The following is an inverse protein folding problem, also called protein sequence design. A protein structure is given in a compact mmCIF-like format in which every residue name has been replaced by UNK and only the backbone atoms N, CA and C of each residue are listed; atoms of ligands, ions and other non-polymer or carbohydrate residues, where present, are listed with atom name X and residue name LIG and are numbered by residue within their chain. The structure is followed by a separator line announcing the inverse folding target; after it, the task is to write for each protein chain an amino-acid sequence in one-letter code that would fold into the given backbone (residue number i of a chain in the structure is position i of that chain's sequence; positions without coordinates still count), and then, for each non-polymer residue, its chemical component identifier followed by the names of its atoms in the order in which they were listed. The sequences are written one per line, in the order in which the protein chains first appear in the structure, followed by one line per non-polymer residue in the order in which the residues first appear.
data_IF_517800521759
#
_entry.id   IF_517800521759
#
_cell.length_a   1.000
_cell.length_b   1.000
_cell.length_c   1.000
_cell.angle_alpha   90.00
_cell.angle_beta   90.00
_cell.angle_gamma   90.00
#
_symmetry.space_group_name_H-M   'P 1'
#
loop_
_entity.id
_entity.type
_entity.pdbx_description
1 polymer ?
#
# COMPACT_ATOMS: atom_id res chain seq x y z
N UNK A 1 16.29 -25.02 -31.13
CA UNK A 1 15.03 -25.20 -31.51
C UNK A 1 14.43 -25.57 -29.65
N UNK A 2 14.64 -24.74 -28.85
CA UNK A 2 13.45 -24.70 -27.52
C UNK A 2 12.37 -24.21 -27.88
N UNK A 3 11.18 -24.91 -27.86
CA UNK A 3 9.99 -24.83 -28.17
C UNK A 3 9.09 -24.38 -26.59
N UNK A 4 9.10 -22.95 -26.31
CA UNK A 4 8.37 -22.46 -25.32
C UNK A 4 7.03 -22.89 -25.41
N UNK A 5 6.66 -24.27 -24.13
CA UNK A 5 4.89 -24.17 -24.34
C UNK A 5 4.63 -23.23 -23.87
N UNK A 6 3.80 -22.13 -24.85
CA UNK A 6 2.84 -21.26 -24.47
C UNK A 6 1.62 -21.71 -23.56
N UNK A 7 2.15 -22.07 -22.77
CA UNK A 7 0.72 -22.27 -21.26
C UNK A 7 -0.15 -21.31 -21.47
N UNK A 8 -0.98 -21.23 -22.14
CA UNK A 8 -2.41 -20.57 -22.24
C UNK A 8 -2.72 -20.61 -20.65
N UNK A 9 -2.71 -19.68 -19.95
CA UNK A 9 -2.94 -19.22 -18.54
C UNK A 9 -4.37 -18.66 -18.34
N UNK A 10 -5.05 -19.31 -18.10
CA UNK A 10 -6.93 -18.96 -17.89
C UNK A 10 -7.17 -17.25 -17.19
N UNK A 11 -8.07 -16.69 -18.14
CA UNK A 11 -8.84 -15.43 -17.65
C UNK A 11 -8.46 -15.41 -16.05
N UNK A 12 -9.30 -16.37 -15.56
CA UNK A 12 -9.45 -16.26 -13.82
C UNK A 12 -7.89 -16.02 -13.47
N UNK A 13 -7.55 -17.21 -13.82
CA UNK A 13 -6.10 -17.05 -13.48
C UNK A 13 -5.35 -16.14 -13.41
N UNK A 14 -5.10 -15.10 -14.61
CA UNK A 14 -4.33 -13.60 -14.97
C UNK A 14 -5.05 -13.12 -14.30
N UNK A 15 -6.02 -12.60 -14.11
CA UNK A 15 -7.07 -11.71 -12.68
C UNK A 15 -6.17 -12.19 -11.83
N UNK A 16 -6.35 -13.30 -11.39
CA UNK A 16 -5.82 -14.04 -9.74
C UNK A 16 -4.44 -13.15 -9.36
N UNK A 17 -4.07 -14.16 -10.90
CA UNK A 17 -2.77 -13.62 -10.85
C UNK A 17 -2.08 -11.92 -10.18
N UNK A 18 -2.52 -11.22 -11.33
CA UNK A 18 -2.45 -9.67 -11.38
C UNK A 18 -3.06 -9.27 -9.73
N UNK A 19 -4.12 -9.56 -9.39
CA UNK A 19 -4.72 -9.29 -7.98
C UNK A 19 -3.67 -9.37 -6.84
N UNK A 20 -3.14 -10.57 -7.01
CA UNK A 20 -2.53 -11.17 -5.97
C UNK A 20 -1.09 -10.32 -5.61
N UNK A 21 -0.73 -9.80 -7.33
CA UNK A 21 1.00 -9.39 -7.06
C UNK A 21 0.60 -7.86 -6.58
N UNK A 22 -0.64 -7.24 -6.57
CA UNK A 22 -0.80 -6.20 -6.27
C UNK A 22 -1.02 -6.27 -4.87
N UNK A 23 -1.52 -7.20 -4.20
CA UNK A 23 -1.62 -7.44 -3.04
C UNK A 23 0.01 -7.80 -2.27
N UNK A 24 0.95 -8.40 -2.51
CA UNK A 24 1.75 -8.71 -2.53
C UNK A 24 2.90 -7.35 -2.37
N UNK A 25 2.63 -6.61 -3.25
CA UNK A 25 3.07 -5.14 -3.35
C UNK A 25 2.91 -4.57 -2.13
N UNK A 26 1.29 -4.07 -1.72
CA UNK A 26 0.61 -3.81 -0.78
C UNK A 26 1.35 -4.10 0.23
N UNK A 27 1.42 -5.29 0.77
CA UNK A 27 1.65 -5.59 1.62
C UNK A 27 3.36 -5.65 2.00
N UNK A 28 3.84 -5.79 1.02
CA UNK A 28 5.39 -5.60 1.17
C UNK A 28 5.69 -4.21 1.79
N UNK A 29 5.21 -3.06 0.70
CA UNK A 29 5.31 -1.70 0.92
C UNK A 29 4.44 -1.45 2.58
N UNK A 30 3.26 -2.17 2.80
CA UNK A 30 2.78 -1.72 4.51
C UNK A 30 3.90 -2.27 5.65
N UNK A 31 4.37 -3.00 5.25
CA UNK A 31 5.16 -4.31 6.19
C UNK A 31 6.49 -3.47 6.51
N UNK A 32 6.95 -2.89 5.34
CA UNK A 32 8.29 -1.68 5.23
C UNK A 32 8.18 -0.43 5.99
N UNK A 33 6.80 0.13 5.79
CA UNK A 33 6.26 1.51 6.05
C UNK A 33 6.41 0.92 7.83
N UNK A 34 5.94 0.25 8.11
CA UNK A 34 5.32 -0.37 9.83
C UNK A 34 6.50 -0.41 10.39
N UNK A 35 7.30 -0.87 9.80
CA UNK A 35 8.86 -1.29 9.88
C UNK A 35 9.88 -0.21 10.55
N UNK A 36 9.72 0.83 9.72
CA UNK A 36 10.33 2.45 9.50
C UNK A 36 9.51 3.28 10.19
N UNK A 37 8.22 3.36 10.54
CA UNK A 37 7.69 4.11 12.05
C UNK A 37 7.61 3.45 13.04
N UNK A 38 7.70 2.21 13.24
CA UNK A 38 8.35 1.51 15.07
C UNK A 38 9.69 1.91 15.36
N UNK A 39 10.59 2.47 13.79
CA UNK A 39 12.34 2.67 14.34
C UNK A 39 11.78 4.19 14.65
N UNK A 40 11.09 5.00 14.31
CA UNK A 40 10.92 5.80 14.79
C UNK A 40 10.62 6.15 16.01
N UNK A 41 9.77 5.88 15.94
CA UNK A 41 8.69 5.69 17.54
C UNK A 41 9.86 6.05 18.76
N UNK A 42 10.79 4.00 18.74
CA UNK A 42 11.86 3.76 19.45
C UNK A 42 12.51 4.65 19.59
N UNK A 43 13.42 5.53 18.83
CA UNK A 43 14.00 6.91 18.65
C UNK A 43 13.54 8.12 18.82
N UNK A 44 12.14 8.24 18.75
CA UNK A 44 11.89 9.86 19.57
C UNK A 44 11.54 9.58 21.20
N UNK A 45 11.60 8.38 21.59
CA UNK A 45 11.80 8.29 23.42
C UNK A 45 13.32 8.65 23.57
N UNK A 46 14.05 8.53 22.54
CA UNK A 46 15.58 8.80 23.43
C UNK A 46 16.01 10.09 23.26
N UNK A 47 15.41 10.61 21.78
CA UNK A 47 15.68 12.80 21.92
C UNK A 47 15.05 12.98 22.68
N UNK A 48 13.79 12.53 23.71
CA UNK A 48 13.16 13.23 24.62
C UNK A 48 13.77 12.85 25.67
N UNK A 49 14.38 11.56 26.10
CA UNK A 49 15.38 11.41 27.19
C UNK A 49 16.45 12.37 26.91
N UNK A 50 17.28 12.38 26.54
CA UNK A 50 18.52 13.64 26.14
C UNK A 50 18.08 14.94 26.43
N UNK A 51 16.36 14.80 25.77
CA UNK A 51 16.47 16.77 26.63
C UNK A 51 16.14 16.61 27.47
N UNK A 52 15.57 15.76 28.14
CA UNK A 52 15.31 15.62 29.85
C UNK A 52 16.95 15.42 30.66
N UNK A 53 18.14 15.23 29.98
CA UNK A 53 19.05 14.88 30.92
C UNK A 53 20.04 16.23 30.51
N UNK A 54 19.77 16.96 29.38
CA UNK A 54 20.47 18.32 28.96
C UNK A 54 19.72 19.21 30.43
N UNK A 55 18.31 19.21 30.11
CA UNK A 55 17.68 19.95 31.11
C UNK A 55 17.87 20.28 32.54
N UNK A 56 18.09 18.71 33.03
CA UNK A 56 18.28 17.93 34.18
C UNK A 56 19.96 18.81 34.49
N UNK A 57 20.91 18.84 33.54
CA UNK A 57 22.20 19.02 33.99
C UNK A 57 22.41 20.73 34.27
N UNK A 58 20.92 21.34 32.92
CA UNK A 58 21.19 23.03 33.12
C UNK A 58 20.77 23.32 34.72
N UNK A 59 19.79 22.49 35.22
CA UNK A 59 19.26 22.60 36.65
C UNK A 59 20.50 22.56 37.61
N UNK A 60 21.11 21.27 37.54
CA UNK A 60 22.76 21.08 38.35
C UNK A 60 23.17 22.32 38.51
N UNK A 61 23.82 23.13 36.76
CA UNK A 61 23.77 24.36 36.54
C UNK A 61 23.78 25.38 37.56
N UNK A 62 22.49 25.70 37.63
CA UNK A 62 22.10 26.86 38.20
C UNK A 62 22.61 26.89 39.97
N UNK A 63 22.10 25.44 40.03
CA UNK A 63 22.24 25.56 41.71
C UNK A 63 23.96 25.05 41.67
N UNK A 64 24.25 24.76 40.99
CA UNK A 64 25.79 24.97 41.87
C UNK A 64 26.18 26.87 41.61
N UNK A 65 25.85 27.28 40.57
CA UNK A 65 26.28 29.08 40.11
C UNK A 65 25.51 29.52 41.44
N UNK A 66 24.58 29.12 42.07
CA UNK A 66 23.82 29.67 43.15
C UNK A 66 24.67 29.34 44.67
N UNK A 67 24.86 27.81 44.98
CA UNK A 67 25.63 27.82 45.90
C UNK A 67 26.75 28.10 45.87
N UNK A 68 27.52 28.33 44.22
CA UNK A 68 29.02 29.02 44.56
C UNK A 68 28.80 30.20 45.23
N UNK A 69 28.10 31.54 44.61
CA UNK A 69 27.47 32.82 44.85
C UNK A 69 27.39 32.92 46.24
N UNK A 70 26.30 31.97 47.59
CA UNK A 70 25.18 32.78 48.38
C UNK A 70 25.77 31.04 49.52
N UNK A 71 26.87 30.24 48.97
CA UNK A 71 26.86 29.25 49.91
C UNK A 71 25.62 28.66 50.53
N UNK A 72 24.74 28.59 49.63
CA UNK A 72 23.06 28.28 50.89
C UNK A 72 23.31 26.63 50.58
N UNK A 73 23.00 26.15 51.67
CA UNK A 73 22.94 24.43 51.52
C UNK A 73 21.64 24.02 51.28
N UNK A 74 20.90 24.75 50.96
CA UNK A 74 19.24 24.45 49.80
C UNK A 74 19.90 24.24 48.33
N UNK A 75 20.75 25.24 47.71
CA UNK A 75 20.99 24.95 46.76
C UNK A 75 21.88 24.24 46.11
N UNK A 76 22.45 23.15 47.84
CA UNK A 76 23.59 22.25 47.68
C UNK A 76 22.66 20.79 47.68
N UNK A 77 21.78 21.07 48.61
CA UNK A 77 20.49 19.99 48.55
C UNK A 77 19.69 19.69 47.40
N UNK A 78 19.17 21.02 46.49
CA UNK A 78 18.71 20.82 44.99
C UNK A 78 19.72 20.31 44.18
N UNK A 79 21.22 20.86 44.25
CA UNK A 79 21.88 20.62 43.09
C UNK A 79 22.31 18.26 43.26
N UNK A 80 22.37 18.07 44.65
CA UNK A 80 22.47 16.61 44.67
C UNK A 80 21.19 15.98 44.28
N UNK A 81 20.15 16.70 44.50
CA UNK A 81 18.96 15.65 44.42
C UNK A 81 18.95 15.69 42.75
N UNK A 82 19.18 16.98 41.86
CA UNK A 82 19.23 16.67 40.30
C UNK A 82 20.30 15.87 39.97
N UNK A 83 21.32 16.02 40.31
CA UNK A 83 22.84 14.42 39.90
C UNK A 83 22.25 13.55 40.57
N UNK A 84 21.08 13.24 41.61
CA UNK A 84 20.72 11.92 41.50
C UNK A 84 20.11 11.62 40.35
N UNK A 85 19.14 12.54 40.15
CA UNK A 85 17.71 12.25 38.95
C UNK A 85 18.87 12.36 37.71
N UNK A 86 19.69 12.54 37.55
CA UNK A 86 20.02 12.68 35.99
C UNK A 86 21.31 11.29 35.88
N UNK A 87 21.60 10.71 36.86
CA UNK A 87 22.45 9.56 37.16
C UNK A 87 21.04 8.31 36.89
N UNK A 88 19.75 8.45 37.62
CA UNK A 88 18.74 7.48 37.36
C UNK A 88 18.18 7.88 36.06
N UNK A 89 18.45 8.20 35.62
CA UNK A 89 17.60 8.64 34.35
C UNK A 89 18.65 7.71 33.23
N UNK A 90 19.93 8.25 33.12
CA UNK A 90 21.12 7.33 33.04
C UNK A 90 20.99 6.03 33.12
N UNK A 91 20.78 5.63 33.79
CA UNK A 91 20.72 4.10 34.25
C UNK A 91 19.64 3.46 33.70
N UNK A 92 18.70 4.18 33.61
CA UNK A 92 16.91 3.41 32.96
C UNK A 92 17.45 3.22 31.45
N UNK A 93 18.36 3.88 31.38
CA UNK A 93 18.39 3.98 29.52
C UNK A 93 19.82 2.91 29.14
N UNK A 94 20.81 3.01 30.15
CA UNK A 94 21.98 1.96 30.02
C UNK A 94 21.75 0.96 29.81
N UNK A 95 20.58 0.03 30.37
CA UNK A 95 20.46 -1.48 30.01
C UNK A 95 19.75 -1.31 28.83
N UNK A 96 19.12 -0.73 28.24
CA UNK A 96 18.77 -0.22 26.96
C UNK A 96 19.18 -0.27 25.34
N UNK A 97 20.14 0.31 25.71
CA UNK A 97 20.96 1.44 24.86
C UNK A 97 22.45 0.69 24.61
N UNK A 98 22.82 0.05 25.31
CA UNK A 98 24.35 -1.06 25.08
C UNK A 98 24.29 -1.48 23.63
N UNK A 99 23.39 -1.82 23.01
CA UNK A 99 23.59 -2.37 21.79
C UNK A 99 23.42 -0.77 20.28
N UNK A 100 23.32 0.39 20.61
CA UNK A 100 22.98 1.43 19.99
C UNK A 100 24.22 2.66 19.64
N UNK A 101 24.51 2.94 18.74
CA UNK A 101 25.69 3.97 18.27
C UNK A 101 25.83 5.17 19.29
N UNK A 102 25.08 5.48 19.98
CA UNK A 102 24.65 6.57 20.84
C UNK A 102 25.56 6.09 22.07
N UNK A 103 25.72 5.32 22.33
CA UNK A 103 26.11 4.88 24.13
C UNK A 103 27.74 4.96 24.29
N UNK A 104 28.46 5.41 23.71
CA UNK A 104 29.76 6.34 23.78
C UNK A 104 29.37 7.49 24.89
N UNK A 105 28.26 7.94 23.79
CA UNK A 105 27.94 9.40 24.55
C UNK A 105 27.61 9.59 25.94
N UNK A 106 26.55 8.63 26.37
CA UNK A 106 26.32 8.43 27.25
C UNK A 106 27.24 8.07 28.20
N UNK A 107 28.40 6.39 28.51
CA UNK A 107 29.44 6.76 29.48
C UNK A 107 29.89 7.89 29.29
N UNK A 108 30.31 9.04 28.85
CA UNK A 108 30.96 9.50 28.73
C UNK A 108 29.99 10.83 29.83
N UNK A 109 28.83 10.82 29.31
CA UNK A 109 27.98 11.73 30.58
C UNK A 109 27.67 10.88 32.19
N UNK A 110 28.27 9.67 32.10
CA UNK A 110 27.77 8.88 33.18
C UNK A 110 28.99 9.41 34.05
N UNK A 111 30.28 9.17 33.40
CA UNK A 111 31.57 9.60 33.81
C UNK A 111 31.62 10.55 34.63
N UNK A 112 31.30 11.78 34.12
CA UNK A 112 31.45 13.31 33.95
C UNK A 112 30.41 13.89 34.85
N UNK A 113 29.03 12.45 35.33
CA UNK A 113 28.23 12.78 36.37
C UNK A 113 29.00 12.07 37.74
N UNK A 114 29.88 11.35 37.81
CA UNK A 114 30.38 11.03 38.91
C UNK A 114 31.60 11.87 39.31
N UNK A 115 32.59 12.22 38.01
CA UNK A 115 33.11 13.49 38.90
C UNK A 115 32.80 14.50 39.68
N UNK A 116 31.62 15.54 38.52
CA UNK A 116 31.08 16.57 39.06
C UNK A 116 30.64 16.23 40.72
N UNK A 117 29.98 14.90 40.92
CA UNK A 117 29.44 14.56 42.00
C UNK A 117 31.06 14.79 43.36
N UNK A 118 31.36 14.01 42.89
CA UNK A 118 32.86 14.48 43.86
C UNK A 118 33.46 15.37 44.03
N UNK A 119 33.39 16.44 42.62
CA UNK A 119 34.26 17.81 43.19
C UNK A 119 33.15 18.59 43.58
N UNK A 120 31.33 18.69 43.73
CA UNK A 120 30.24 19.25 44.40
C UNK A 120 30.74 18.90 46.04
N UNK A 121 30.76 17.37 46.17
CA UNK A 121 31.38 17.09 47.82
C UNK A 121 32.49 18.19 48.63
N UNK A 122 33.86 17.34 47.55
CA UNK A 122 34.62 18.38 47.95
C UNK A 122 34.23 19.85 48.40
N UNK A 123 33.79 20.59 47.42
CA UNK A 123 33.26 22.06 47.43
C UNK A 123 32.58 22.02 48.38
N UNK A 124 31.72 21.41 49.04
CA UNK A 124 30.70 21.80 50.06
C UNK A 124 31.61 21.69 51.22
N UNK A 125 32.30 20.73 51.55
CA UNK A 125 32.76 20.10 52.78
C UNK A 125 33.57 21.17 52.84
N UNK A 126 34.30 21.96 51.84
CA UNK A 126 35.54 23.61 51.45
C UNK A 126 34.46 24.76 52.02
N UNK A 127 33.19 24.78 51.98
CA UNK A 127 32.46 26.61 52.10
C UNK A 127 31.78 26.33 53.25
N UNK A 128 31.86 24.65 53.87
CA UNK A 128 31.41 24.70 55.42
C UNK A 128 32.55 25.28 56.29
N UNK A 129 34.10 24.65 55.83
CA UNK A 129 34.67 24.80 56.79
C UNK A 129 35.76 26.01 56.57
N UNK A 130 34.93 26.99 55.87
CA UNK A 130 35.58 28.14 55.18
C UNK A 130 36.23 28.41 53.81
N UNK A 131 35.68 29.02 52.71
CA UNK A 131 36.62 29.40 51.92
C UNK A 131 38.09 29.52 51.37
N UNK A 132 38.71 30.20 52.35
CA UNK A 132 40.31 29.79 52.48
C UNK A 132 41.06 28.52 52.73
N UNK A 133 40.30 27.70 52.76
CA UNK A 133 40.45 26.30 52.79
C UNK A 133 40.06 25.59 51.92
N UNK A 134 39.79 26.31 50.92
CA UNK A 134 39.44 25.04 49.53
C UNK A 134 40.99 25.42 48.36
N UNK A 135 41.01 24.28 47.96
CA UNK A 135 42.24 24.19 46.86
C UNK A 135 42.14 25.16 45.97
N UNK A 136 42.76 26.33 45.35
CA UNK A 136 43.03 27.31 44.70
C UNK A 136 42.40 26.44 43.64
N UNK A 137 42.05 25.20 42.82
CA UNK A 137 41.86 25.35 41.16
C UNK A 137 40.12 24.21 41.72
N UNK A 138 39.76 24.77 42.97
CA UNK A 138 38.63 23.26 42.96
C UNK A 138 37.15 23.88 42.52
N UNK A 139 37.63 24.97 43.10
CA UNK A 139 36.18 25.76 41.86
C UNK A 139 36.11 25.44 40.23
N UNK A 140 37.46 25.75 39.89
CA UNK A 140 37.85 25.78 38.42
C UNK A 140 38.04 24.45 37.66
N UNK A 141 38.02 23.29 38.37
CA UNK A 141 37.52 21.89 37.97
C UNK A 141 36.23 21.69 38.24
N UNK A 142 35.47 22.28 39.13
CA UNK A 142 34.12 21.93 39.39
C UNK A 142 33.19 22.73 38.50
N UNK A 143 33.34 23.92 38.02
CA UNK A 143 32.72 24.83 36.53
C UNK A 143 33.45 23.83 35.33
N UNK A 144 34.57 23.66 34.83
CA UNK A 144 35.06 22.93 33.67
C UNK A 144 34.01 21.58 33.79
N UNK A 145 34.04 20.85 34.83
CA UNK A 145 33.60 19.69 34.61
C UNK A 145 32.00 19.75 34.37
N UNK A 146 31.17 20.88 35.24
CA UNK A 146 29.85 21.16 34.74
C UNK A 146 30.15 21.57 33.27
N UNK A 147 30.78 22.61 32.58
CA UNK A 147 30.43 22.69 31.55
C UNK A 147 30.60 21.40 30.84
N UNK A 148 31.29 20.72 30.87
CA UNK A 148 31.74 19.82 29.88
C UNK A 148 30.41 18.91 29.83
N UNK A 149 29.70 19.06 30.77
CA UNK A 149 28.63 18.01 31.00
C UNK A 149 27.23 18.54 30.36
N UNK A 150 27.11 19.99 30.52
CA UNK A 150 26.30 20.81 29.31
C UNK A 150 26.74 20.15 27.68
N UNK A 151 27.76 20.80 27.29
CA UNK A 151 28.64 20.48 26.17
C UNK A 151 28.34 19.32 25.87
N UNK A 152 28.25 17.80 26.46
CA UNK A 152 28.32 16.61 26.51
C UNK A 152 26.84 16.42 25.56
N UNK A 153 25.87 17.20 26.97
CA UNK A 153 24.62 17.03 26.86
C UNK A 153 23.90 17.53 25.21
N UNK A 154 24.30 18.54 25.25
CA UNK A 154 23.87 19.12 24.24
C UNK A 154 24.33 18.72 22.57
N UNK A 155 25.61 17.70 22.98
CA UNK A 155 26.19 17.14 21.89
C UNK A 155 25.52 16.10 21.37
N UNK A 156 24.82 15.21 22.67
CA UNK A 156 24.33 14.10 22.56
C UNK A 156 22.65 14.23 21.91
N UNK A 157 22.19 15.36 22.62
CA UNK A 157 20.97 15.86 21.82
C UNK A 157 21.22 15.90 20.28
N UNK A 158 21.98 16.75 20.16
CA UNK A 158 22.19 17.17 18.43
C UNK A 158 22.43 15.84 17.31
N UNK A 159 23.06 14.67 17.91
CA UNK A 159 23.48 13.52 17.44
C UNK A 159 22.19 13.02 17.42
N UNK A 160 21.15 13.15 18.34
CA UNK A 160 20.17 11.94 18.02
C UNK A 160 18.81 12.76 16.83
N UNK A 161 18.53 14.40 16.78
CA UNK A 161 18.28 14.84 16.19
C UNK A 161 18.87 14.85 14.92
N UNK A 162 19.82 14.72 14.52
CA UNK A 162 20.68 14.43 13.43
C UNK A 162 19.96 13.10 12.29
N UNK A 163 19.80 12.14 13.39
CA UNK A 163 19.89 10.99 13.28
C UNK A 163 18.11 10.58 12.81
N UNK A 164 17.43 11.32 13.64
CA UNK A 164 16.01 11.32 12.98
C UNK A 164 15.74 12.09 11.61
N UNK A 165 16.65 12.93 11.72
CA UNK A 165 16.18 13.94 9.99
C UNK A 165 16.97 13.01 9.15
N UNK A 166 17.91 11.99 9.36
CA UNK A 166 18.34 10.85 8.49
C UNK A 166 17.88 9.63 7.94
N UNK A 167 16.45 9.39 8.82
CA UNK A 167 15.77 8.60 8.73
C UNK A 167 14.65 9.03 8.41
N UNK A 168 14.17 9.87 8.41
CA UNK A 168 13.22 10.35 8.00
C UNK A 168 13.28 11.26 6.52
N UNK A 169 14.47 11.30 5.76
CA UNK A 169 14.99 11.60 4.65
C UNK A 169 14.91 10.13 3.85
N UNK A 170 15.23 9.07 4.51
CA UNK A 170 15.17 7.72 3.62
C UNK A 170 14.16 6.96 4.00
N UNK A 171 12.56 7.84 5.05
CA UNK A 171 11.55 7.33 4.56
C UNK A 171 11.08 7.68 3.72
N UNK A 172 11.41 9.24 3.21
CA UNK A 172 10.38 9.84 2.21
C UNK A 172 10.80 9.04 0.69
N UNK A 173 12.55 8.62 0.80
CA UNK A 173 12.96 8.20 -0.75
C UNK A 173 12.06 7.22 -0.81
N UNK A 174 12.18 6.30 0.27
CA UNK A 174 11.18 5.20 0.21
C UNK A 174 9.82 4.95 -0.31
N UNK A 175 9.50 5.93 0.15
CA UNK A 175 7.84 6.32 0.18
C UNK A 175 7.70 6.45 -1.70
N UNK A 176 8.77 7.55 -2.00
CA UNK A 176 8.36 8.22 -3.46
C UNK A 176 8.97 6.65 -4.11
N UNK A 177 9.76 5.97 -4.02
CA UNK A 177 10.21 4.42 -4.89
C UNK A 177 9.09 3.64 -4.82
N UNK A 178 8.32 3.49 -3.97
CA UNK A 178 7.16 2.43 -3.70
C UNK A 178 5.92 2.59 -4.30
N UNK A 179 5.52 4.61 -4.34
CA UNK A 179 4.65 4.80 -4.99
C UNK A 179 5.20 4.80 -6.24
N UNK A 180 6.32 5.59 -6.86
CA UNK A 180 6.60 5.15 -8.36
C UNK A 180 6.45 3.73 -9.02
N UNK A 181 6.44 3.10 -8.01
CA UNK A 181 6.51 1.51 -8.92
C UNK A 181 5.03 1.06 -8.31
N UNK A 182 4.08 1.87 -7.88
CA UNK A 182 2.67 1.25 -7.73
C UNK A 182 2.05 1.98 -9.43
N UNK A 183 2.76 2.93 -8.95
CA UNK A 183 2.11 3.54 -10.45
C UNK A 183 2.29 3.08 -11.80
N UNK A 184 3.72 2.70 -11.97
CA UNK A 184 4.34 2.21 -13.38
C UNK A 184 3.93 0.51 -13.78
N UNK A 185 3.38 -0.24 -12.54
CA UNK A 185 2.83 -1.42 -12.59
C UNK A 185 1.15 -1.28 -12.95
N UNK A 186 0.26 -0.31 -12.55
CA UNK A 186 -0.65 0.39 -13.19
C UNK A 186 -0.88 0.63 -14.18
N UNK A 187 0.54 1.48 -14.72
CA UNK A 187 0.33 1.87 -15.77
C UNK A 187 0.84 0.67 -16.94
N UNK A 188 1.53 -0.44 -16.48
CA UNK A 188 1.40 -1.57 -17.38
C UNK A 188 0.49 -2.67 -17.39
N UNK A 189 -0.39 -2.73 -16.19
CA UNK A 189 -1.33 -3.89 -16.21
C UNK A 189 -2.56 -3.24 -16.90
N UNK A 190 -2.89 -2.08 -16.67
CA UNK A 190 -4.11 -1.42 -16.77
C UNK A 190 -4.31 -1.70 -18.19
N UNK A 191 -3.70 -1.61 -19.64
CA UNK A 191 -3.66 -1.62 -20.98
C UNK A 191 -3.99 -2.95 -21.48
N UNK A 192 -2.66 -4.18 -20.55
CA UNK A 192 -2.73 -5.38 -20.84
C UNK A 192 -4.06 -6.26 -20.65
N UNK A 193 -4.57 -5.71 -19.04
CA UNK A 193 -5.97 -6.11 -19.23
C UNK A 193 -6.98 -5.80 -20.09
N UNK A 194 -7.07 -4.61 -20.30
CA UNK A 194 -8.14 -3.83 -21.37
C UNK A 194 -7.53 -4.53 -22.90
N UNK A 195 -6.71 -4.45 -23.06
CA UNK A 195 -6.59 -5.08 -24.69
C UNK A 195 -6.71 -6.92 -24.56
N UNK A 196 -6.37 -7.69 -23.36
CA UNK A 196 -6.72 -9.01 -23.45
C UNK A 196 -8.01 -9.40 -22.58
N UNK A 197 -8.87 -8.40 -21.90
CA UNK A 197 -10.04 -9.02 -21.62
C UNK A 197 -11.13 -8.18 -21.91
N UNK A 198 -11.30 -6.75 -21.61
CA UNK A 198 -12.08 -5.48 -21.82
C UNK A 198 -12.60 -6.02 -23.32
N UNK A 199 -11.65 -5.62 -24.37
CA UNK A 199 -11.48 -5.41 -25.72
C UNK A 199 -13.03 -6.55 -26.15
N UNK A 200 -12.16 -8.43 -26.37
CA UNK A 200 -13.02 -9.02 -26.41
C UNK A 200 -14.63 -9.13 -26.28
N UNK A 201 -14.63 -9.08 -24.80
CA UNK A 201 -15.89 -8.47 -24.22
C UNK A 201 -16.95 -7.76 -24.43
N UNK A 202 -16.53 -6.38 -25.20
CA UNK A 202 -17.23 -5.73 -25.62
C UNK A 202 -17.36 -5.74 -26.93
N UNK A 203 -16.26 -6.22 -27.85
CA UNK A 203 -16.97 -7.17 -29.44
C UNK A 203 -18.06 -7.95 -29.32
N UNK A 204 -18.23 -9.03 -28.25
CA UNK A 204 -19.20 -9.69 -27.91
C UNK A 204 -20.15 -9.25 -27.81
N UNK A 205 -20.58 -8.60 -26.67
CA UNK A 205 -22.06 -7.39 -26.44
C UNK A 205 -22.13 -6.92 -27.28
N UNK A 206 -21.57 -6.33 -28.30
CA UNK A 206 -22.06 -5.23 -29.68
C UNK A 206 -22.76 -6.14 -30.72
N UNK A 207 -21.63 -7.63 -30.70
CA UNK A 207 -22.20 -8.48 -31.78
C UNK A 207 -23.40 -9.04 -31.56
N UNK A 208 -23.43 -9.21 -29.91
CA UNK A 208 -24.56 -10.16 -29.78
C UNK A 208 -26.21 -9.28 -29.86
N UNK A 209 -26.09 -7.68 -29.86
CA UNK A 209 -27.02 -6.13 -30.61
C UNK A 209 -27.22 -7.04 -31.46
N UNK A 210 -26.25 -7.21 -32.89
CA UNK A 210 -26.69 -6.91 -33.92
C UNK A 210 -27.43 -8.42 -34.32
N UNK A 211 -26.78 -9.30 -33.91
CA UNK A 211 -28.08 -10.42 -34.32
C UNK A 211 -29.35 -10.35 -33.61
N UNK A 212 -29.48 -9.51 -32.43
CA UNK A 212 -30.89 -9.60 -32.03
C UNK A 212 -31.74 -8.74 -33.30
N UNK A 213 -30.58 -7.76 -34.12
CA UNK A 213 -31.28 -7.53 -35.27
C UNK A 213 -31.50 -8.10 -36.31
N UNK A 214 -31.80 -9.35 -36.50
CA UNK A 214 -31.39 -10.32 -37.75
C UNK A 214 -29.78 -10.12 -38.55
N UNK A 215 -29.03 -9.72 -37.71
CA UNK A 215 -27.31 -9.89 -38.44
C UNK A 215 -26.44 -10.67 -37.83
N UNK A 216 -26.30 -12.35 -38.23
CA UNK A 216 -25.59 -12.90 -38.05
C UNK A 216 -24.11 -13.15 -38.61
N UNK A 217 -23.50 -11.89 -38.46
CA UNK A 217 -21.80 -11.93 -38.76
C UNK A 217 -20.82 -12.09 -37.55
N UNK A 218 -20.04 -13.38 -38.39
CA UNK A 218 -19.43 -14.17 -36.99
C UNK A 218 -18.28 -13.16 -36.64
N UNK A 219 -17.51 -13.43 -35.31
CA UNK A 219 -16.58 -12.55 -34.97
C UNK A 219 -15.07 -13.10 -35.29
N UNK A 220 -14.30 -12.59 -35.88
CA UNK A 220 -12.92 -13.61 -36.15
C UNK A 220 -12.06 -14.40 -35.12
N UNK A 221 -12.16 -15.21 -35.01
CA UNK A 221 -11.76 -16.04 -34.52
C UNK A 221 -9.87 -15.94 -34.05
N UNK A 222 -9.20 -14.88 -33.37
CA UNK A 222 -7.78 -14.86 -32.94
C UNK A 222 -6.95 -16.15 -32.32
N UNK A 223 -5.81 -16.69 -33.30
CA UNK A 223 -5.02 -17.87 -32.77
C UNK A 223 -4.31 -17.49 -31.35
N UNK A 224 -4.96 -17.11 -30.22
CA UNK A 224 -4.40 -17.01 -29.00
C UNK A 224 -4.52 -17.99 -27.86
N UNK A 225 -5.17 -18.84 -28.37
CA UNK A 225 -5.17 -20.42 -27.40
C UNK A 225 -5.46 -20.26 -26.11
N UNK A 226 -6.42 -19.32 -25.74
CA UNK A 226 -6.46 -18.94 -24.57
C UNK A 226 -8.39 -18.75 -24.19
N UNK A 227 -8.69 -18.55 -23.24
CA UNK A 227 -10.76 -19.11 -22.77
C UNK A 227 -11.37 -17.62 -23.77
N UNK A 228 -10.32 -16.64 -24.30
CA UNK A 228 -11.34 -15.67 -24.62
C UNK A 228 -11.58 -16.63 -26.38
N UNK A 229 -10.66 -16.94 -26.67
CA UNK A 229 -10.88 -17.49 -27.97
C UNK A 229 -11.78 -18.89 -28.06
N UNK A 230 -11.85 -19.57 -26.80
CA UNK A 230 -13.16 -20.77 -26.91
C UNK A 230 -14.10 -19.94 -26.76
N UNK A 231 -14.53 -19.12 -25.87
CA UNK A 231 -15.74 -18.13 -25.72
C UNK A 231 -15.93 -17.98 -26.86
N UNK A 232 -15.28 -16.82 -27.72
CA UNK A 232 -15.74 -16.73 -29.34
C UNK A 232 -16.07 -17.97 -30.33
N UNK A 233 -15.19 -18.93 -30.03
CA UNK A 233 -15.64 -20.28 -30.99
C UNK A 233 -17.25 -20.80 -30.84
N UNK A 234 -17.26 -21.00 -29.11
CA UNK A 234 -18.73 -21.41 -28.93
C UNK A 234 -19.62 -20.13 -29.11
N UNK A 235 -19.32 -19.02 -29.10
CA UNK A 235 -20.43 -17.80 -29.40
C UNK A 235 -20.81 -17.88 -30.64
N UNK A 236 -19.86 -18.43 -31.55
CA UNK A 236 -19.96 -18.06 -33.47
C UNK A 236 -20.43 -19.88 -33.65
N UNK A 237 -20.44 -20.72 -33.47
CA UNK A 237 -21.46 -22.09 -32.98
C UNK A 237 -22.91 -21.68 -32.66
N UNK A 238 -22.55 -21.01 -31.65
CA UNK A 238 -24.35 -20.54 -31.59
C UNK A 238 -24.66 -19.56 -32.40
N UNK A 239 -24.39 -18.68 -32.73
CA UNK A 239 -24.30 -17.70 -34.12
C UNK A 239 -24.72 -18.51 -35.56
N UNK A 240 -24.34 -19.77 -35.65
CA UNK A 240 -24.38 -19.87 -36.71
C UNK A 240 -26.09 -21.01 -36.91
N UNK A 241 -26.10 -21.41 -35.43
CA UNK A 241 -27.32 -22.23 -35.30
C UNK A 241 -28.12 -21.41 -35.33
N UNK A 242 -28.69 -20.43 -34.90
CA UNK A 242 -29.77 -19.41 -34.98
C UNK A 242 -29.79 -19.03 -36.34
N UNK A 243 -28.78 -18.39 -36.89
CA UNK A 243 -28.86 -18.30 -38.46
C UNK A 243 -29.52 -19.63 -39.16
N UNK A 244 -29.04 -20.78 -39.00
CA UNK A 244 -29.92 -21.83 -39.35
C UNK A 244 -31.19 -21.88 -39.08
N UNK A 245 -31.66 -22.24 -37.81
CA UNK A 245 -33.30 -22.22 -37.52
C UNK A 245 -33.81 -20.47 -38.16
N UNK A 246 -33.02 -19.78 -38.16
CA UNK A 246 -34.17 -18.87 -38.63
C UNK A 246 -34.47 -19.13 -40.51
N UNK A 247 -34.07 -19.11 -41.12
CA UNK A 247 -33.61 -19.64 -42.17
C UNK A 247 -34.59 -21.04 -42.26
N UNK A 248 -34.82 -21.96 -41.31
CA UNK A 248 -35.82 -22.85 -41.56
C UNK A 248 -37.45 -22.58 -41.39
N UNK A 249 -37.08 -21.31 -40.25
CA UNK A 249 -38.50 -20.78 -39.87
C UNK A 249 -39.16 -20.18 -40.44
N UNK A 250 -38.23 -19.58 -41.54
CA UNK A 250 -38.56 -18.58 -43.29
C UNK A 250 -39.41 -19.92 -44.10
N UNK A 251 -38.61 -21.09 -44.31
CA UNK A 251 -38.98 -21.52 -45.37
C UNK A 251 -40.39 -22.44 -44.63
N UNK A 252 -40.34 -23.00 -43.41
CA UNK A 252 -41.67 -23.28 -43.14
C UNK A 252 -42.91 -22.26 -42.81
N UNK A 253 -42.50 -20.40 -42.72
CA UNK A 253 -43.55 -19.66 -42.94
C UNK A 253 -43.59 -20.33 -44.27
N UNK A 254 -42.91 -19.97 -45.73
CA UNK A 254 -43.50 -19.83 -46.82
C UNK A 254 -44.10 -20.96 -47.23
N UNK A 255 -43.96 -22.35 -46.92
CA UNK A 255 -44.62 -23.47 -47.13
C UNK A 255 -45.97 -23.16 -46.68
N UNK A 256 -46.08 -22.69 -45.66
CA UNK A 256 -47.58 -22.98 -45.09
C UNK A 256 -48.37 -21.86 -45.69
N UNK A 257 -47.83 -20.89 -46.04
CA UNK A 257 -48.41 -19.77 -47.03
C UNK A 257 -48.88 -19.77 -48.16
N UNK A 258 -47.68 -20.64 -48.70
CA UNK A 258 -48.42 -21.61 -50.14
C UNK A 258 -49.25 -22.78 -50.01
N UNK A 259 -49.38 -23.63 -49.04
CA UNK A 259 -50.13 -24.21 -49.00
C UNK A 259 -51.71 -23.90 -48.77
N UNK A 260 -51.68 -22.70 -47.71
CA UNK A 260 -53.08 -21.90 -47.58
C UNK A 260 -53.54 -21.06 -48.87
N UNK A 261 -52.64 -20.86 -49.92
CA UNK A 261 -53.26 -20.43 -51.20
C UNK A 261 -53.89 -21.20 -51.68
N UNK A 262 -52.69 -22.25 -52.55
CA UNK A 262 -53.59 -23.59 -52.90
C UNK A 262 -54.88 -23.99 -52.22
N UNK A 263 -54.49 -24.08 -51.02
CA UNK A 263 -56.22 -24.67 -50.85
C UNK A 263 -56.90 -23.81 -51.36
N UNK A 264 -56.85 -22.16 -51.21
CA UNK A 264 -57.56 -21.35 -51.44
C UNK A 264 -58.00 -21.48 -52.90
N UNK A 265 -57.02 -21.50 -53.56
CA UNK A 265 -57.44 -21.25 -55.37
C UNK A 265 -57.33 -23.04 -55.92
N UNK A 266 -57.61 -24.25 -54.92
CA UNK A 266 -58.49 -25.45 -55.12
C UNK A 266 -59.62 -24.81 -54.84
N UNK A 267 -60.13 -24.67 -53.90
CA UNK A 267 -61.59 -24.39 -53.48
C UNK A 267 -61.91 -23.63 -54.62
N UNK A 268 -61.56 -22.51 -55.31
CA UNK A 268 -62.33 -21.59 -55.97
C UNK A 268 -62.57 -22.34 -57.26
N UNK A 269 -61.19 -22.94 -57.67
CA UNK A 269 -61.31 -23.78 -59.07
C UNK A 269 -62.61 -24.96 -59.08
N UNK A 270 -62.42 -25.62 -58.02
CA UNK A 270 -63.96 -26.64 -57.41
C UNK A 270 -65.23 -26.15 -58.04
N UNK A 271 -65.04 -24.51 -57.34
CA UNK A 271 -66.64 -24.58 -58.01
C UNK A 271 -67.26 -24.11 -58.88
N UNK A 272 -66.22 -23.66 -59.94
CA UNK A 272 -66.86 -23.64 -61.52
C UNK A 272 -67.05 -24.98 -62.16
N UNK A 273 -65.76 -25.53 -61.81
CA UNK A 273 -65.73 -26.86 -61.99
C UNK A 273 -67.29 -27.89 -61.51
N UNK A 274 -67.53 -27.42 -60.30
CA UNK A 274 -68.56 -28.17 -59.96
C UNK A 274 -70.11 -27.41 -60.80
N UNK A 275 -69.99 -26.32 -60.87
CA UNK A 275 -71.27 -25.76 -61.65
C UNK A 275 -70.86 -25.93 -63.16
N UNK A 276 -69.87 -26.45 -64.03
CA UNK A 276 -69.62 -27.22 -65.13
C UNK A 276 -70.61 -28.49 -65.20
N UNK A 277 -69.89 -29.39 -64.36
CA UNK A 277 -70.22 -30.84 -64.34
C UNK A 277 -71.93 -30.64 -63.89
N UNK A 278 -72.86 -29.67 -62.98
CA UNK A 278 -73.55 -29.63 -62.95
C UNK A 278 -74.85 -29.32 -63.83
N UNK A 279 -74.38 -28.19 -64.69
CA UNK A 279 -74.37 -28.45 -65.87
C UNK A 279 -74.74 -29.03 -67.23
N UNK A 280 -73.51 -29.69 -67.20
CA UNK A 280 -73.52 -31.04 -67.82
C UNK A 280 -74.30 -32.54 -67.53
N UNK A 281 -74.72 -32.43 -66.01
CA UNK A 281 -75.34 -33.57 -65.62
C UNK A 281 -76.97 -32.93 -65.70
N UNK A 282 -77.68 -31.97 -65.90
CA UNK A 282 -78.87 -31.13 -66.25
C UNK A 282 -78.51 -31.65 -68.35
N UNK A 283 -78.31 -30.84 -68.72
CA UNK A 283 -77.82 -31.55 -70.13
C UNK A 283 -77.96 -33.04 -70.54
N UNK A 284 -77.84 -33.97 -69.57
CA UNK A 284 -77.88 -35.21 -69.70
C UNK A 284 -79.40 -35.77 -69.94
N UNK A 285 -79.65 -35.23 -68.70
CA UNK A 285 -80.90 -35.81 -68.19
C UNK A 285 -82.28 -35.02 -68.72
N UNK A 286 -82.41 -34.00 -69.19
CA UNK A 286 -83.41 -33.58 -70.49
C UNK A 286 -83.13 -33.55 -71.46
N UNK A 287 -81.94 -34.83 -72.54
CA UNK A 287 -82.27 -35.21 -73.66
C UNK A 287 -82.06 -36.52 -73.73
#
# INVERSE_FOLDING_TARGET
MFGIKDFSINIRKKIVIGLTICLLVIGFVGGNSYRFLRQIEQKQRLVEVADDLSNTILEIRRYEKNFLLYGSQDDLAENRLYIKKGIKVLSSISVDMKKMKGAPHIGLIEQGFREYEKLMDKMAVCVVEGRQSCENDLEDRLRLEGKNLVDRSIALVSFERERILAIIGQLKKHIFFNVTLFLSMGMFLIPIMARKIIKPLRIIEKTTVQIANGNFNFIPVRNTKDEIQRVIEAFNRMVAELEKRQEQLVQTKKLSSIGILTSGVAHQLNNPLNNISTSCQILLEEG
#
